data_IF_868738394234
#
_entry.id   IF_868738394234
#
_cell.length_a   1.000
_cell.length_b   1.000
_cell.length_c   1.000
_cell.angle_alpha   90.00
_cell.angle_beta   90.00
_cell.angle_gamma   90.00
#
_symmetry.space_group_name_H-M   'P 1'
#
loop_
_entity.id
_entity.type
_entity.pdbx_description
1 polymer ?
#
# COMPACT_ATOMS: atom_id res chain seq x y z
N UNK A 1 -12.61 -15.22 41.38
CA UNK A 1 -13.73 -15.27 40.28
C UNK A 1 -13.69 -14.09 39.71
N UNK A 2 -13.20 -14.50 38.82
CA UNK A 2 -12.30 -13.62 37.23
C UNK A 2 -13.66 -12.98 36.64
N UNK A 3 -14.08 -12.38 36.61
CA UNK A 3 -15.34 -12.08 35.41
C UNK A 3 -14.74 -12.17 34.15
N UNK A 4 -14.89 -13.00 33.17
CA UNK A 4 -15.00 -12.96 31.69
C UNK A 4 -16.46 -12.06 31.54
N UNK A 5 -15.75 -10.92 30.87
CA UNK A 5 -16.47 -9.72 30.34
C UNK A 5 -16.74 -10.40 28.76
N UNK A 6 -17.83 -11.07 28.87
CA UNK A 6 -18.81 -11.06 27.68
C UNK A 6 -17.78 -10.38 26.24
N UNK A 7 -17.43 -10.23 25.17
CA UNK A 7 -16.79 -9.97 24.04
C UNK A 7 -18.22 -9.89 23.73
N UNK A 8 -18.77 -8.75 23.38
CA UNK A 8 -19.81 -8.32 22.28
C UNK A 8 -19.58 -9.28 21.27
N UNK A 9 -20.95 -10.32 21.04
CA UNK A 9 -20.89 -10.91 19.73
C UNK A 9 -20.98 -10.01 18.40
N UNK A 10 -21.34 -8.95 18.82
CA UNK A 10 -21.15 -8.05 17.36
C UNK A 10 -20.30 -7.52 16.48
N UNK A 11 -20.46 -8.13 15.52
CA UNK A 11 -19.30 -8.20 13.98
C UNK A 11 -19.05 -6.54 14.04
N UNK A 12 -17.54 -6.07 13.45
CA UNK A 12 -18.04 -4.89 13.01
C UNK A 12 -18.36 -5.00 11.65
N UNK A 13 -19.02 -4.03 11.25
CA UNK A 13 -19.70 -4.09 10.16
C UNK A 13 -18.76 -3.16 9.05
N UNK A 14 -18.88 -3.60 8.14
CA UNK A 14 -17.79 -3.11 6.76
C UNK A 14 -18.42 -2.80 5.77
N UNK A 15 -18.61 -1.67 5.30
CA UNK A 15 -19.04 -1.46 3.80
C UNK A 15 -17.36 -1.72 2.88
N UNK A 16 -17.36 -1.51 1.40
CA UNK A 16 -16.71 -1.52 0.35
C UNK A 16 -16.65 -0.84 -0.37
N UNK A 17 -15.56 0.50 -0.65
CA UNK A 17 -16.11 1.67 -1.69
C UNK A 17 -15.40 1.93 -3.12
N UNK A 18 -15.70 1.49 -4.04
CA UNK A 18 -14.98 0.50 -4.96
C UNK A 18 -15.23 -1.17 -5.54
N UNK A 19 -15.49 -1.53 -5.95
CA UNK A 19 -16.03 -2.70 -6.33
C UNK A 19 -15.00 -3.34 -7.43
N UNK A 20 -14.01 -2.37 -7.69
CA UNK A 20 -13.24 -3.27 -8.52
C UNK A 20 -11.88 -4.46 -8.50
N UNK A 21 -10.78 -4.28 -8.94
CA UNK A 21 -9.76 -5.69 -8.83
C UNK A 21 -9.41 -5.47 -8.24
N UNK A 22 -9.21 -4.70 -6.85
CA UNK A 22 -8.05 -4.81 -5.56
C UNK A 22 -9.75 -5.05 -4.49
N UNK A 23 -10.74 -4.68 -4.51
CA UNK A 23 -12.31 -5.24 -3.85
C UNK A 23 -12.10 -7.04 -3.78
N UNK A 24 -12.07 -7.08 -5.25
CA UNK A 24 -12.71 -8.34 -5.54
C UNK A 24 -11.71 -9.64 -4.87
N UNK A 25 -10.05 -9.15 -5.42
CA UNK A 25 -9.26 -10.46 -4.97
C UNK A 25 -8.28 -9.98 -3.79
N UNK A 26 -8.60 -8.43 -3.34
CA UNK A 26 -7.93 -8.98 -1.77
C UNK A 26 -9.19 -8.44 -0.69
N UNK A 27 -9.77 -7.45 -0.86
CA UNK A 27 -10.65 -6.47 0.46
C UNK A 27 -11.98 -7.80 1.16
N UNK A 28 -12.81 -7.64 -0.27
CA UNK A 28 -13.70 -8.67 -0.14
C UNK A 28 -13.18 -9.92 0.51
N UNK A 29 -12.45 -10.84 -0.78
CA UNK A 29 -12.21 -12.28 0.16
C UNK A 29 -11.38 -12.31 1.94
N UNK A 30 -10.26 -11.18 2.41
CA UNK A 30 -9.93 -10.86 3.51
C UNK A 30 -10.85 -10.62 4.14
N UNK A 31 -11.91 -9.99 4.19
CA UNK A 31 -13.15 -9.56 5.34
C UNK A 31 -14.03 -10.40 5.37
N UNK A 32 -14.63 -11.63 4.21
CA UNK A 32 -15.28 -12.26 4.11
C UNK A 32 -14.40 -14.28 5.04
N UNK A 33 -13.15 -14.15 5.18
CA UNK A 33 -12.47 -15.06 6.10
C UNK A 33 -12.44 -14.39 7.49
N UNK A 34 -12.71 -13.32 7.78
CA UNK A 34 -12.68 -13.10 9.07
C UNK A 34 -13.60 -13.18 9.87
N UNK A 35 -13.79 -13.67 11.18
CA UNK A 35 -14.63 -14.22 11.70
C UNK A 35 -15.69 -12.96 12.67
N UNK A 36 -14.98 -11.72 12.58
CA UNK A 36 -15.57 -10.99 13.31
C UNK A 36 -15.35 -9.89 12.77
N UNK A 37 -15.93 -9.67 10.85
CA UNK A 37 -16.59 -9.17 10.40
C UNK A 37 -17.67 -9.48 10.04
N UNK A 38 -18.32 -8.51 9.40
CA UNK A 38 -19.70 -8.71 8.47
C UNK A 38 -19.63 -7.57 7.37
N UNK A 39 -20.07 -8.37 6.41
CA UNK A 39 -19.21 -7.45 5.06
C UNK A 39 -20.52 -7.10 4.84
N UNK A 40 -21.42 -5.48 5.37
CA UNK A 40 -22.84 -4.62 5.22
C UNK A 40 -22.92 -4.41 3.63
N UNK A 41 -22.44 -3.81 3.12
CA UNK A 41 -22.67 -3.28 1.76
C UNK A 41 -20.98 -3.12 0.82
N UNK A 42 -21.62 -3.41 -0.78
CA UNK A 42 -20.65 -2.85 -2.12
C UNK A 42 -21.07 -1.43 -2.42
N UNK A 43 -20.60 -0.69 -2.82
CA UNK A 43 -20.32 0.42 -3.51
C UNK A 43 -19.70 0.62 -5.05
N UNK A 44 -20.32 0.89 -5.96
CA UNK A 44 -19.61 1.13 -7.10
C UNK A 44 -20.31 1.88 -7.99
N UNK A 45 -19.61 2.65 -8.61
CA UNK A 45 -20.41 4.00 -9.66
C UNK A 45 -20.85 3.44 -11.17
N UNK A 46 -20.45 1.97 -11.42
CA UNK A 46 -20.79 0.87 -11.74
C UNK A 46 -21.87 0.12 -11.24
N UNK A 47 -23.37 0.42 -10.86
CA UNK A 47 -23.91 -0.68 -10.24
C UNK A 47 -23.78 -2.38 -10.13
N UNK A 48 -23.50 -2.91 -11.13
CA UNK A 48 -23.03 -4.18 -11.74
C UNK A 48 -22.22 -4.70 -11.41
N UNK A 49 -20.98 -4.30 -10.54
CA UNK A 49 -20.05 -4.45 -10.24
C UNK A 49 -20.39 -4.67 -8.51
N UNK A 50 -21.00 -3.43 -7.80
CA UNK A 50 -21.17 -3.79 -6.83
C UNK A 50 -22.52 -4.86 -6.42
N UNK A 51 -23.52 -5.15 -7.34
CA UNK A 51 -24.52 -6.20 -7.32
C UNK A 51 -24.03 -7.53 -7.17
N UNK A 52 -22.24 -7.76 -8.26
CA UNK A 52 -21.97 -9.19 -8.31
C UNK A 52 -20.97 -9.07 -7.04
N UNK A 53 -20.80 -8.42 -6.82
CA UNK A 53 -20.15 -8.90 -4.62
C UNK A 53 -20.82 -8.66 -4.10
N UNK A 54 -21.91 -7.98 -3.97
CA UNK A 54 -23.06 -8.21 -2.90
C UNK A 54 -23.81 -9.32 -2.90
N UNK A 55 -24.13 -9.66 -4.32
CA UNK A 55 -24.66 -11.21 -4.47
C UNK A 55 -23.76 -12.60 -4.01
N UNK A 56 -22.43 -12.28 -3.93
CA UNK A 56 -21.48 -13.02 -3.45
C UNK A 56 -21.41 -13.18 -2.60
N UNK A 57 -21.10 -11.93 -1.52
CA UNK A 57 -21.07 -12.07 0.17
C UNK A 57 -22.55 -12.05 0.86
N UNK A 58 -23.60 -11.60 0.20
CA UNK A 58 -25.06 -11.81 0.80
C UNK A 58 -24.93 -10.36 1.09
N UNK A 59 -24.28 -8.96 0.52
CA UNK A 59 -24.39 -7.78 1.36
C UNK A 59 -25.06 -7.06 0.44
N UNK A 60 -25.01 -5.65 0.62
CA UNK A 60 -26.24 -4.66 0.03
C UNK A 60 -25.24 -3.96 -1.21
N UNK A 61 -26.31 -3.80 -1.99
CA UNK A 61 -24.95 -2.86 -3.46
C UNK A 61 -26.08 -1.98 -3.58
N UNK A 62 -24.71 -0.17 -3.68
CA UNK A 62 -25.26 0.98 -3.58
C UNK A 62 -24.25 1.44 -4.94
N UNK A 63 -25.11 2.70 -5.35
CA UNK A 63 -24.49 3.67 -6.40
C UNK A 63 -23.43 4.80 -5.41
N UNK A 64 -24.27 5.16 -4.71
CA UNK A 64 -23.48 6.42 -3.82
C UNK A 64 -22.73 5.85 -2.47
N UNK A 65 -21.70 6.33 -2.26
CA UNK A 65 -20.96 6.23 -0.92
C UNK A 65 -21.93 6.69 0.45
N UNK A 66 -22.53 7.70 0.14
CA UNK A 66 -23.10 8.78 0.93
C UNK A 66 -24.00 8.03 1.61
N UNK A 67 -24.89 7.03 1.01
CA UNK A 67 -26.03 6.16 1.41
C UNK A 67 -25.27 5.11 1.95
N UNK A 68 -24.09 4.72 2.17
CA UNK A 68 -23.31 3.30 2.75
C UNK A 68 -23.07 4.71 4.25
N UNK A 69 -22.19 5.47 4.39
CA UNK A 69 -21.67 6.59 5.76
C UNK A 69 -22.91 6.45 6.46
N UNK A 70 -24.30 6.76 5.97
CA UNK A 70 -25.70 7.23 6.85
C UNK A 70 -25.90 5.75 7.72
N UNK A 71 -25.69 4.57 7.35
CA UNK A 71 -26.11 3.29 7.89
C UNK A 71 -25.35 3.19 9.30
N UNK A 72 -26.42 2.61 10.53
CA UNK A 72 -25.85 2.18 11.60
C UNK A 72 -25.21 1.45 11.36
N UNK A 73 -25.27 0.31 11.06
CA UNK A 73 -24.46 -0.89 10.81
C UNK A 73 -23.43 -1.10 10.10
N UNK A 74 -22.97 0.07 9.96
CA UNK A 74 -21.30 0.24 8.97
C UNK A 74 -20.66 0.86 10.18
N UNK A 75 -19.76 0.28 10.56
CA UNK A 75 -18.92 0.53 11.50
C UNK A 75 -17.34 0.87 10.93
N UNK A 76 -17.05 0.61 10.10
CA UNK A 76 -15.54 1.09 9.49
C UNK A 76 -16.16 0.87 7.48
N UNK A 77 -14.84 1.32 6.84
CA UNK A 77 -14.91 0.86 5.44
C UNK A 77 -14.05 0.88 4.57
N UNK A 78 -13.33 0.26 3.44
CA UNK A 78 -12.20 0.07 2.81
C UNK A 78 -12.56 1.15 1.42
N UNK A 79 -11.94 2.02 0.91
CA UNK A 79 -11.36 2.90 0.13
C UNK A 79 -10.94 2.44 -0.88
N UNK A 80 -11.55 1.51 -2.08
CA UNK A 80 -11.01 1.04 -2.90
C UNK A 80 -10.87 1.45 -4.65
N UNK A 81 -11.01 2.77 -4.82
CA UNK A 81 -11.26 3.37 -6.13
C UNK A 81 -10.05 3.98 -6.54
N UNK A 82 -10.62 4.72 -7.84
CA UNK A 82 -8.75 5.84 -8.12
C UNK A 82 -8.55 6.34 -7.52
N UNK A 83 -7.31 6.56 -7.24
CA UNK A 83 -6.33 7.34 -6.40
C UNK A 83 -7.24 9.20 -6.29
N UNK A 84 -7.46 9.58 -7.00
CA UNK A 84 -8.20 11.35 -6.99
C UNK A 84 -9.53 10.84 -6.32
N UNK A 85 -9.72 10.14 -5.78
CA UNK A 85 -11.31 9.36 -5.06
C UNK A 85 -10.62 9.30 -3.62
N UNK A 86 -9.34 8.55 -3.31
CA UNK A 86 -9.21 7.97 -2.03
C UNK A 86 -9.59 9.74 -0.94
N UNK A 87 -8.88 10.82 -1.11
CA UNK A 87 -9.15 11.78 0.05
C UNK A 87 -10.41 12.30 0.33
N UNK A 88 -11.39 12.97 -0.83
CA UNK A 88 -12.51 13.08 -0.56
C UNK A 88 -13.29 12.27 0.15
N UNK A 89 -13.18 10.23 -0.08
CA UNK A 89 -14.18 9.52 0.10
C UNK A 89 -14.02 9.18 1.43
N UNK A 90 -12.47 9.38 1.96
CA UNK A 90 -12.11 8.69 3.58
C UNK A 90 -12.33 10.11 4.16
N UNK A 91 -11.93 11.30 3.91
CA UNK A 91 -12.56 12.21 4.39
C UNK A 91 -13.81 12.41 4.91
N UNK A 92 -15.20 11.89 4.04
CA UNK A 92 -16.43 12.02 4.21
C UNK A 92 -16.41 10.77 5.59
N UNK A 93 -15.84 9.44 5.23
CA UNK A 93 -15.71 8.46 5.60
C UNK A 93 -15.70 9.23 7.73
N UNK A 94 -14.46 9.09 7.58
CA UNK A 94 -14.16 9.62 8.96
C UNK A 94 -14.74 10.93 9.27
N UNK A 95 -15.76 11.71 9.10
CA UNK A 95 -16.21 12.37 9.38
C UNK A 95 -17.82 12.31 9.86
N UNK A 96 -18.26 11.24 9.39
CA UNK A 96 -19.52 9.99 9.50
C UNK A 96 -18.90 9.34 10.75
N UNK A 97 -17.77 8.80 11.03
CA UNK A 97 -17.43 8.70 12.58
C UNK A 97 -16.87 6.84 11.99
N UNK A 98 -16.53 6.69 10.85
CA UNK A 98 -16.58 5.66 10.33
C UNK A 98 -14.55 5.08 9.84
N UNK A 99 -14.68 3.89 10.89
CA UNK A 99 -13.09 3.74 10.78
C UNK A 99 -12.62 3.88 9.30
N UNK A 100 -11.85 3.90 8.83
CA UNK A 100 -11.13 3.83 7.32
C UNK A 100 -9.91 3.03 7.00
N UNK A 101 -10.18 2.03 5.57
CA UNK A 101 -8.75 1.72 5.40
C UNK A 101 -8.56 2.57 3.60
N UNK A 102 -8.17 3.08 3.78
CA UNK A 102 -7.71 3.34 2.11
C UNK A 102 -6.54 3.07 1.33
N UNK A 103 -7.01 3.08 0.35
CA UNK A 103 -5.95 2.02 -0.62
C UNK A 103 -4.47 3.24 -0.72
N UNK A 104 -3.58 2.50 -1.54
CA UNK A 104 -2.22 3.55 -1.96
C UNK A 104 -2.31 4.13 -3.19
N UNK A 105 -2.07 5.37 -3.74
CA UNK A 105 -1.40 5.68 -2.85
C UNK A 105 -2.38 6.72 -1.71
N UNK A 106 -2.14 7.00 -0.63
CA UNK A 106 -3.35 7.48 0.48
C UNK A 106 -4.16 8.81 -0.47
N UNK A 107 -3.47 9.52 -1.65
CA UNK A 107 -4.23 10.95 -1.55
C UNK A 107 -3.19 11.29 -3.07
N UNK A 108 -3.29 12.32 -3.79
CA UNK A 108 -2.84 13.29 -4.65
C UNK A 108 -1.97 14.28 -4.28
N UNK A 109 -2.07 14.44 -3.03
CA UNK A 109 -1.23 16.17 -2.63
C UNK A 109 -1.28 15.87 -1.31
N UNK A 110 -0.23 16.34 -0.64
CA UNK A 110 0.53 16.63 0.51
C UNK A 110 -0.57 17.10 1.88
N UNK A 111 -1.60 18.09 0.66
CA UNK A 111 -2.24 18.79 1.69
C UNK A 111 -3.32 17.98 1.87
N UNK A 112 -3.95 16.89 0.92
CA UNK A 112 -5.48 16.10 1.21
C UNK A 112 -4.84 15.10 2.05
N UNK A 113 -3.77 14.26 1.94
CA UNK A 113 -3.06 13.59 2.90
C UNK A 113 -3.26 14.12 4.41
N UNK A 114 -2.78 15.55 4.70
CA UNK A 114 -3.27 15.83 5.56
C UNK A 114 -4.62 16.32 6.35
N UNK A 115 -5.59 16.58 5.49
CA UNK A 115 -6.74 16.78 5.71
C UNK A 115 -7.47 15.32 5.57
N UNK A 116 -6.74 14.38 5.35
CA UNK A 116 -7.48 12.67 6.14
C UNK A 116 -6.72 12.63 7.14
N UNK A 117 -5.59 12.91 8.07
CA UNK A 117 -5.11 12.63 8.99
C UNK A 117 -5.86 13.16 9.96
N UNK A 118 -6.03 14.61 9.63
CA UNK A 118 -6.94 15.65 10.70
C UNK A 118 -8.71 15.74 10.92
N UNK A 119 -9.26 14.58 9.82
CA UNK A 119 -10.73 14.09 9.69
C UNK A 119 -10.38 12.81 10.48
N UNK A 120 -9.04 12.05 10.55
CA UNK A 120 -8.55 11.17 11.60
C UNK A 120 -8.81 11.27 12.55
N UNK A 121 -7.95 12.66 13.12
CA UNK A 121 -8.01 12.91 14.81
C UNK A 121 -9.13 13.63 14.94
N UNK A 122 -9.89 14.57 14.15
CA UNK A 122 -11.10 14.68 15.03
C UNK A 122 -12.24 13.79 14.66
N UNK A 123 -12.21 12.76 14.38
CA UNK A 123 -13.45 12.13 14.65
C UNK A 123 -13.25 10.83 15.95
N UNK A 124 -11.73 10.91 15.96
CA UNK A 124 -11.68 9.55 16.57
C UNK A 124 -11.47 8.26 16.42
N UNK A 125 -11.55 8.42 14.68
CA UNK A 125 -11.63 7.45 13.90
C UNK A 125 -9.69 6.58 13.33
N UNK A 126 -10.10 5.56 13.16
CA UNK A 126 -8.71 5.33 12.42
C UNK A 126 -8.68 5.59 10.86
N UNK A 127 -7.63 6.17 10.31
CA UNK A 127 -7.02 5.56 9.45
C UNK A 127 -6.22 4.81 9.04
N UNK A 128 -6.21 3.60 8.74
CA UNK A 128 -4.82 3.39 7.65
C UNK A 128 -4.76 2.75 6.25
N UNK A 129 -3.38 2.67 6.24
CA UNK A 129 -3.31 3.04 4.50
C UNK A 129 -2.91 1.60 3.94
N UNK A 130 -3.31 1.06 2.47
CA UNK A 130 -3.02 -0.26 2.27
C UNK A 130 -1.49 -0.68 1.94
N UNK A 131 -0.81 -0.33 2.91
CA UNK A 131 0.66 -0.74 2.31
C UNK A 131 0.58 -2.27 3.03
N UNK A 132 0.61 -3.00 2.02
CA UNK A 132 0.94 -4.66 1.87
C UNK A 132 2.02 -4.87 2.37
N UNK A 133 2.96 -4.64 1.76
CA UNK A 133 4.53 -4.92 1.78
C UNK A 133 4.95 -4.83 2.74
N UNK A 134 5.24 -4.44 3.92
CA UNK A 134 5.68 -4.41 5.33
C UNK A 134 5.01 -5.95 5.90
N UNK A 135 3.86 -6.33 5.33
CA UNK A 135 3.27 -7.26 5.99
C UNK A 135 3.55 -8.92 5.40
N UNK A 136 4.69 -8.44 4.60
CA UNK A 136 5.16 -9.85 3.98
C UNK A 136 5.91 -10.49 4.66
N UNK A 137 5.95 -11.52 4.78
CA UNK A 137 6.63 -12.81 5.85
C UNK A 137 8.03 -12.36 4.95
N UNK A 138 8.60 -12.32 4.19
CA UNK A 138 9.51 -11.90 3.71
C UNK A 138 10.47 -10.40 4.25
N UNK A 139 9.58 -10.02 4.26
CA UNK A 139 10.01 -8.00 4.89
C UNK A 139 9.94 -8.00 6.87
N UNK A 140 8.67 -8.93 6.71
CA UNK A 140 9.08 -9.11 8.45
C UNK A 140 10.32 -9.53 8.93
N UNK A 141 11.22 -10.66 8.22
CA UNK A 141 12.04 -11.21 8.50
C UNK A 141 12.82 -10.37 8.13
N UNK A 142 13.04 -9.97 7.19
CA UNK A 142 14.16 -8.72 6.99
C UNK A 142 14.24 -7.69 8.18
N UNK A 143 13.03 -7.27 8.70
CA UNK A 143 13.33 -6.17 9.66
C UNK A 143 13.83 -6.86 10.94
N UNK A 144 13.71 -7.98 11.15
CA UNK A 144 14.29 -8.64 12.48
C UNK A 144 15.65 -8.98 12.30
N UNK A 145 16.18 -8.91 11.13
CA UNK A 145 17.71 -9.47 10.77
C UNK A 145 18.29 -7.91 11.07
N UNK A 146 17.69 -7.17 10.52
CA UNK A 146 18.22 -5.40 10.74
C UNK A 146 18.18 -4.73 11.62
N UNK A 147 16.87 -4.91 12.73
CA UNK A 147 16.84 -4.50 14.10
C UNK A 147 17.96 -5.34 15.41
N UNK A 148 18.04 -6.84 14.75
CA UNK A 148 19.28 -7.45 15.21
C UNK A 148 20.90 -7.64 15.02
N UNK A 149 20.74 -6.23 14.33
CA UNK A 149 22.05 -5.57 13.77
C UNK A 149 23.20 -6.47 12.55
N UNK A 150 22.50 -7.48 12.43
CA UNK A 150 23.13 -8.63 11.55
C UNK A 150 23.93 -8.31 10.65
N UNK A 151 23.65 -7.09 9.70
CA UNK A 151 24.30 -6.28 8.62
C UNK A 151 25.10 -5.18 9.10
N UNK A 152 24.82 -4.74 10.28
CA UNK A 152 25.27 -3.72 10.64
C UNK A 152 24.66 -2.43 10.59
N UNK A 153 25.50 -0.96 9.98
CA UNK A 153 24.35 -0.40 9.94
C UNK A 153 24.83 0.29 7.90
N UNK A 154 23.45 0.49 7.70
CA UNK A 154 23.12 0.65 6.34
C UNK A 154 24.07 1.58 5.78
N UNK A 155 24.36 1.55 4.71
CA UNK A 155 25.37 2.66 4.05
C UNK A 155 24.72 2.84 2.59
N UNK A 156 24.04 1.54 1.77
CA UNK A 156 23.03 1.72 0.77
C UNK A 156 22.53 0.90 0.38
N UNK A 157 21.37 1.05 -1.03
CA UNK A 157 20.36 0.10 -1.09
C UNK A 157 19.99 0.12 -2.27
N UNK A 158 18.82 -0.22 -2.90
CA UNK A 158 18.69 -0.49 -4.26
C UNK A 158 17.45 -1.30 -4.52
N UNK A 159 16.42 -0.68 -4.72
CA UNK A 159 14.91 -1.82 -4.52
C UNK A 159 13.97 -1.34 -5.56
N UNK A 160 13.49 -2.08 -6.44
CA UNK A 160 12.40 -2.03 -7.85
C UNK A 160 11.27 -3.22 -7.42
N UNK A 161 10.12 -2.51 -8.00
CA UNK A 161 9.11 -2.45 -8.61
C UNK A 161 8.74 -2.48 -9.96
N UNK A 162 8.53 -3.72 -10.82
CA UNK A 162 8.41 -3.39 -12.07
C UNK A 162 7.47 -4.44 -12.26
N UNK A 163 6.75 -4.75 -13.64
CA UNK A 163 5.74 -5.81 -14.16
C UNK A 163 5.37 -5.03 -15.39
N UNK A 164 4.39 -5.86 -16.66
CA UNK A 164 3.96 -5.23 -17.77
C UNK A 164 3.29 -4.05 -17.31
N UNK A 165 2.34 -4.19 -16.67
CA UNK A 165 1.61 -2.67 -16.08
C UNK A 165 0.15 -3.72 -16.19
N UNK A 166 -0.61 -2.47 -15.76
CA UNK A 166 -2.03 -2.86 -15.22
C UNK A 166 -3.18 -2.96 -16.22
N UNK A 167 -2.64 -2.72 -17.51
CA UNK A 167 -3.87 -3.67 -18.46
C UNK A 167 -3.69 -5.34 -18.31
N UNK A 168 -3.01 -5.74 -17.75
CA UNK A 168 -3.20 -7.22 -17.96
C UNK A 168 -3.92 -8.07 -16.67
N UNK A 169 -3.86 -7.32 -15.77
CA UNK A 169 -4.86 -7.75 -14.52
C UNK A 169 -5.83 -6.67 -13.99
N UNK A 170 -5.80 -5.52 -14.15
CA UNK A 170 -7.14 -4.66 -14.09
C UNK A 170 -8.52 -4.82 -15.03
N UNK A 171 -9.57 -4.69 -13.96
CA UNK A 171 -10.98 -5.27 -14.44
C UNK A 171 -11.10 -4.82 -15.68
N UNK A 172 -10.80 -3.39 -16.15
CA UNK A 172 -11.12 -2.47 -17.28
C UNK A 172 -10.05 -2.46 -18.56
N UNK A 173 -8.69 -3.38 -17.83
CA UNK A 173 -7.62 -3.75 -19.22
C UNK A 173 -6.85 -2.12 -19.34
N UNK A 174 -7.09 -1.88 -20.98
CA UNK A 174 -5.79 -1.26 -21.27
C UNK A 174 -6.57 0.48 -21.01
N UNK A 175 -7.89 0.14 -21.12
CA UNK A 175 -8.93 1.24 -20.91
C UNK A 175 -8.94 2.17 -19.30
N UNK A 176 -8.32 1.03 -18.58
CA UNK A 176 -8.45 1.44 -17.18
C UNK A 176 -8.38 2.70 -16.84
N UNK A 177 -8.35 3.41 -15.30
CA UNK A 177 -8.27 4.86 -14.82
C UNK A 177 -6.98 4.66 -14.30
N UNK A 178 -6.49 3.59 -14.54
CA UNK A 178 -4.83 3.72 -14.33
C UNK A 178 -3.98 5.05 -15.32
N UNK A 179 -4.44 4.56 -16.43
CA UNK A 179 -3.53 5.34 -18.00
C UNK A 179 -4.31 7.07 -18.00
N UNK A 180 -5.66 7.59 -17.19
CA UNK A 180 -5.77 8.50 -17.19
C UNK A 180 -5.31 9.29 -15.39
N UNK A 181 -4.60 10.47 -15.85
CA UNK A 181 -3.80 11.08 -15.11
C UNK A 181 -4.75 11.81 -14.27
N UNK A 182 -6.49 12.40 -14.51
CA UNK A 182 -6.99 12.89 -13.97
C UNK A 182 -7.65 11.76 -12.90
N UNK A 183 -7.83 10.09 -12.74
CA UNK A 183 -8.26 9.67 -12.15
C UNK A 183 -7.20 8.79 -11.65
N UNK A 184 -5.77 8.62 -11.94
CA UNK A 184 -4.55 7.90 -11.60
C UNK A 184 -3.89 9.05 -11.14
N UNK A 185 -3.46 9.97 -11.29
CA UNK A 185 -2.68 11.50 -10.62
C UNK A 185 -1.66 10.96 -11.00
N UNK A 186 -1.01 9.96 -10.83
CA UNK A 186 0.42 9.32 -11.15
C UNK A 186 0.48 7.82 -12.04
N UNK A 187 1.24 7.36 -12.88
CA UNK A 187 1.50 6.50 -13.07
C UNK A 187 2.03 5.32 -12.12
N UNK A 188 3.59 4.48 -12.52
CA UNK A 188 4.18 3.41 -12.16
C UNK A 188 4.40 3.94 -10.57
N UNK A 189 4.67 5.08 -10.38
CA UNK A 189 5.01 5.66 -9.40
C UNK A 189 4.71 5.64 -8.23
N UNK A 190 2.96 6.33 -8.28
CA UNK A 190 2.05 6.12 -7.38
C UNK A 190 1.47 4.53 -7.02
N UNK A 191 1.51 3.44 -8.25
CA UNK A 191 1.25 2.23 -8.26
C UNK A 191 2.39 1.12 -7.52
N UNK A 192 3.49 1.64 -7.76
CA UNK A 192 4.54 0.55 -7.70
C UNK A 192 5.49 1.21 -6.98
N UNK A 193 6.00 2.40 -7.41
CA UNK A 193 6.89 3.26 -6.75
C UNK A 193 6.37 3.07 -4.74
N UNK A 194 4.90 3.90 -4.99
CA UNK A 194 4.77 4.36 -3.51
C UNK A 194 5.26 3.21 -2.33
N UNK A 195 5.12 1.47 -3.01
CA UNK A 195 5.26 0.45 -2.28
C UNK A 195 6.34 0.25 -1.34
N UNK A 196 7.68 0.91 -2.36
CA UNK A 196 8.73 0.66 -2.26
C UNK A 196 9.28 1.61 -1.45
N UNK A 197 8.65 3.33 -1.13
CA UNK A 197 9.15 4.22 -0.76
C UNK A 197 8.99 3.84 0.93
N UNK A 198 7.13 2.88 0.95
CA UNK A 198 6.49 3.08 2.47
C UNK A 198 7.65 2.13 3.05
N UNK A 199 7.66 0.90 2.17
CA UNK A 199 9.04 -0.67 2.68
C UNK A 199 10.09 -0.21 3.22
N UNK A 200 10.43 0.66 2.12
CA UNK A 200 12.60 1.27 2.44
C UNK A 200 12.57 2.04 3.81
N UNK A 201 11.34 2.94 4.33
CA UNK A 201 11.51 3.57 5.48
C UNK A 201 10.90 3.02 6.66
N UNK A 202 10.03 1.89 6.46
CA UNK A 202 9.88 1.05 7.61
C UNK A 202 10.99 -0.29 7.94
N UNK A 203 11.96 -0.82 6.93
CA UNK A 203 12.82 -1.41 6.64
C UNK A 203 14.07 -1.00 7.86
N UNK A 204 14.59 0.45 6.91
CA UNK A 204 15.24 1.05 7.50
C UNK A 204 15.50 1.96 9.21
N UNK A 205 14.43 1.95 9.19
CA UNK A 205 13.39 2.69 10.50
C UNK A 205 14.51 4.25 9.63
N UNK A 206 14.09 5.04 9.02
CA UNK A 206 14.76 6.16 8.38
C UNK A 206 14.13 6.90 7.60
N UNK A 207 13.89 8.07 7.81
CA UNK A 207 13.37 9.01 6.69
C UNK A 207 14.38 9.56 5.40
N UNK A 208 13.37 9.16 4.37
CA UNK A 208 13.89 9.79 3.22
C UNK A 208 13.73 11.14 2.77
N UNK A 209 15.08 11.75 2.98
CA UNK A 209 15.03 13.36 2.74
C UNK A 209 15.70 14.32 1.85
N UNK A 210 16.49 13.89 0.88
CA UNK A 210 16.16 14.12 -0.50
C UNK A 210 16.59 13.13 -1.83
N UNK A 211 16.02 13.55 -2.78
CA UNK A 211 15.69 12.97 -4.37
C UNK A 211 16.30 13.44 -5.27
N UNK A 212 16.52 12.71 -6.26
CA UNK A 212 17.10 12.88 -7.40
C UNK A 212 16.29 12.15 -8.62
N UNK A 213 15.67 12.25 -9.38
CA UNK A 213 14.96 11.41 -10.69
C UNK A 213 14.50 11.64 -11.85
N UNK A 214 14.09 10.54 -12.80
CA UNK A 214 13.75 10.76 -13.73
C UNK A 214 12.13 9.72 -13.87
N UNK A 215 11.32 10.66 -14.16
CA UNK A 215 9.64 9.76 -13.97
C UNK A 215 9.27 10.34 -15.30
N UNK A 216 9.10 9.12 -16.59
CA UNK A 216 8.96 9.42 -17.62
C UNK A 216 7.33 8.61 -18.28
N UNK A 217 7.11 8.93 -19.24
CA UNK A 217 5.88 8.27 -20.23
C UNK A 217 7.13 7.60 -21.43
N UNK A 218 7.08 6.17 -21.31
CA UNK A 218 8.13 6.44 -22.90
C UNK A 218 7.34 5.38 -23.64
N UNK A 219 6.56 4.04 -23.13
CA UNK A 219 5.99 3.15 -23.83
C UNK A 219 4.51 2.53 -23.90
N UNK A 220 3.82 3.51 -22.91
CA UNK A 220 2.68 3.06 -22.64
C UNK A 220 1.73 4.14 -23.43
N UNK A 221 1.38 3.54 -24.61
CA UNK A 221 0.18 4.11 -25.64
C UNK A 221 -1.34 4.65 -25.29
N UNK A 222 -1.68 4.10 -24.67
CA UNK A 222 -2.65 4.18 -23.86
C UNK A 222 -2.84 5.52 -22.79
N UNK A 223 -2.15 6.14 -22.47
CA UNK A 223 -2.28 6.97 -21.11
C UNK A 223 -1.58 7.97 -21.44
N UNK A 224 -1.64 8.24 -20.10
CA UNK A 224 -0.56 10.30 -20.11
C UNK A 224 -0.09 10.77 -18.72
N UNK A 225 0.32 9.40 -18.28
CA UNK A 225 0.94 8.83 -16.83
C UNK A 225 1.81 8.32 -16.68
N UNK A 226 3.27 8.35 -16.14
CA UNK A 226 4.66 7.72 -15.91
C UNK A 226 4.30 6.16 -16.35
N UNK A 227 4.97 5.52 -17.03
CA UNK A 227 5.13 3.95 -16.83
C UNK A 227 6.59 3.51 -16.45
N UNK A 228 7.66 4.67 -16.47
CA UNK A 228 8.78 4.38 -15.96
C UNK A 228 9.28 5.60 -15.02
N UNK A 229 10.24 4.96 -14.13
CA UNK A 229 10.69 6.12 -12.86
C UNK A 229 12.30 4.99 -12.44
N UNK A 230 13.09 6.12 -12.21
CA UNK A 230 14.95 5.46 -11.73
C UNK A 230 14.62 7.09 -10.70
N UNK A 231 14.63 6.46 -8.98
CA UNK A 231 14.74 7.56 -8.34
C UNK A 231 16.09 7.49 -7.18
N UNK A 232 17.25 8.11 -7.32
CA UNK A 232 18.39 8.31 -6.29
C UNK A 232 17.65 8.68 -5.62
N UNK A 233 17.89 7.99 -4.11
CA UNK A 233 17.04 8.46 -2.77
C UNK A 233 18.18 8.55 -1.77
N UNK A 234 18.41 9.57 -0.62
CA UNK A 234 19.20 9.79 0.60
C UNK A 234 18.64 9.65 1.62
N UNK A 235 19.08 8.77 3.06
CA UNK A 235 18.35 8.90 4.33
C UNK A 235 19.07 9.77 4.68
N UNK A 236 18.15 9.81 6.04
CA UNK A 236 18.16 11.17 7.55
C UNK A 236 19.90 10.77 7.53
N UNK A 237 20.59 9.65 7.88
CA UNK A 237 21.83 9.14 8.43
C UNK A 237 22.92 9.06 7.22
N UNK A 238 22.26 9.51 6.31
CA UNK A 238 23.37 9.45 5.28
C UNK A 238 23.77 8.37 4.44
N UNK A 239 22.71 7.44 4.10
CA UNK A 239 22.52 6.51 3.23
C UNK A 239 22.24 7.02 1.73
N UNK A 240 22.52 6.07 1.06
CA UNK A 240 21.99 6.45 -0.45
C UNK A 240 21.41 5.15 -1.45
N UNK A 241 20.76 5.15 -1.93
CA UNK A 241 20.29 4.23 -2.78
C UNK A 241 19.47 4.80 -4.26
N UNK A 242 18.95 3.18 -4.39
CA UNK A 242 17.98 3.91 -5.81
C UNK A 242 16.73 3.02 -5.79
N UNK A 243 15.86 3.39 -5.94
CA UNK A 243 14.08 3.14 -6.38
C UNK A 243 13.68 3.20 -7.66
N UNK A 244 13.33 2.03 -8.58
CA UNK A 244 12.93 1.83 -9.84
C UNK A 244 11.66 1.34 -9.82
N UNK A 245 10.87 2.08 -10.74
CA UNK A 245 9.46 1.62 -10.93
C UNK A 245 9.40 1.44 -12.52
N UNK A 246 8.13 0.48 -12.64
CA UNK A 246 8.21 0.68 -14.25
C UNK A 246 7.22 -0.51 -14.70
N UNK A 247 6.36 0.08 -15.53
CA UNK A 247 5.29 -0.95 -16.35
C UNK A 247 5.76 -1.38 -17.60
N UNK A 248 6.84 -1.71 -17.81
CA UNK A 248 7.11 -2.23 -19.03
C UNK A 248 8.62 -3.49 -18.60
N UNK A 249 8.26 -3.77 -17.70
CA UNK A 249 8.99 -4.91 -17.49
C UNK A 249 8.78 -6.07 -18.10
N UNK A 250 9.20 -6.71 -19.29
CA UNK A 250 8.77 -7.87 -19.97
C UNK A 250 9.64 -8.98 -20.11
N UNK A 251 9.64 -10.13 -19.69
CA UNK A 251 8.48 -10.58 -19.16
C UNK A 251 8.10 -11.08 -17.44
N UNK A 252 7.39 -11.05 -16.44
CA UNK A 252 7.25 -10.64 -15.08
C UNK A 252 7.81 -9.63 -14.45
N UNK A 253 7.71 -10.09 -13.16
CA UNK A 253 7.78 -9.04 -12.07
C UNK A 253 9.21 -9.08 -11.86
N UNK A 254 9.94 -7.66 -11.23
CA UNK A 254 10.93 -7.67 -10.45
C UNK A 254 10.03 -6.85 -8.90
N UNK A 255 10.43 -7.35 -8.00
CA UNK A 255 10.21 -6.74 -6.92
C UNK A 255 11.47 -6.99 -5.73
N UNK A 256 12.13 -7.15 -6.07
CA UNK A 256 13.36 -7.29 -5.46
C UNK A 256 13.77 -6.11 -4.46
N UNK A 257 14.66 -6.41 -3.34
CA UNK A 257 15.39 -5.50 -2.57
C UNK A 257 16.32 -5.92 -1.54
N UNK A 258 18.00 -5.02 -2.19
CA UNK A 258 18.98 -5.34 -1.45
C UNK A 258 19.21 -4.18 -0.64
N UNK A 259 20.05 -4.19 0.31
CA UNK A 259 19.88 -4.09 1.46
C UNK A 259 21.98 -4.14 1.99
N UNK A 260 22.66 -3.00 1.69
CA UNK A 260 23.87 -3.14 1.88
C UNK A 260 24.71 -2.54 3.32
N UNK A 261 24.91 -3.13 4.16
CA UNK A 261 25.56 -2.76 5.62
C UNK A 261 26.85 -2.89 5.78
N UNK A 262 27.52 -2.57 6.88
CA UNK A 262 29.09 -2.62 7.16
C UNK A 262 29.31 -4.08 7.85
N UNK A 263 28.38 -4.39 8.06
CA UNK A 263 28.93 -6.13 8.68
C UNK A 263 28.62 -7.18 7.37
N UNK A 264 27.87 -6.85 6.28
CA UNK A 264 26.84 -7.38 5.35
C UNK A 264 25.96 -6.99 4.28
N UNK A 265 25.36 -7.91 3.66
CA UNK A 265 24.19 -7.56 3.03
C UNK A 265 22.57 -8.65 2.90
N UNK A 266 21.87 -8.00 2.86
CA UNK A 266 20.60 -8.27 2.59
C UNK A 266 19.89 -8.55 1.26
N UNK A 267 19.18 -9.56 0.35
CA UNK A 267 18.50 -9.54 -0.67
C UNK A 267 17.11 -9.91 -0.22
N UNK A 268 16.44 -9.48 -0.82
CA UNK A 268 14.94 -10.15 -0.47
C UNK A 268 14.30 -10.33 -2.20
N UNK A 269 13.48 -11.23 -2.00
CA UNK A 269 12.60 -11.68 -3.48
C UNK A 269 13.32 -11.73 -4.90
N UNK A 270 15.01 -11.63 -4.47
CA UNK A 270 15.72 -12.19 -5.80
C UNK A 270 16.31 -13.70 -5.88
N UNK A 271 15.96 -14.05 -5.58
CA UNK A 271 16.15 -15.66 -5.43
C UNK A 271 14.63 -16.50 -5.55
N UNK A 272 14.60 -17.52 -6.67
CA UNK A 272 12.93 -17.95 -6.39
C UNK A 272 13.11 -19.09 -5.61
N UNK A 273 14.29 -19.48 -4.94
CA UNK A 273 14.25 -20.52 -3.59
C UNK A 273 14.27 -19.71 -2.47
N UNK A 274 14.74 -18.80 -2.35
CA UNK A 274 14.67 -18.21 -0.87
C UNK A 274 14.02 -16.89 -0.75
N UNK A 275 13.04 -16.48 0.11
CA UNK A 275 12.57 -15.82 -0.21
C UNK A 275 13.71 -14.22 0.82
N UNK A 276 14.30 -14.94 1.98
CA UNK A 276 15.59 -13.84 2.03
C UNK A 276 16.94 -14.52 2.31
N UNK A 277 17.69 -13.82 1.68
CA UNK A 277 19.48 -13.93 1.59
C UNK A 277 20.27 -13.18 2.42
N UNK A 278 20.87 -13.57 3.22
CA UNK A 278 21.74 -12.49 4.08
C UNK A 278 23.35 -13.15 4.04
N UNK A 279 24.04 -12.37 3.78
CA UNK A 279 25.27 -12.36 3.60
C UNK A 279 26.40 -11.96 4.11
N UNK A 280 26.96 -12.12 5.00
CA UNK A 280 28.25 -11.61 6.39
C UNK A 280 29.31 -11.52 5.80
N UNK A 281 30.11 -10.40 6.04
CA UNK A 281 31.66 -10.48 6.02
C UNK A 281 32.68 -11.13 6.54
N UNK A 282 31.84 -11.85 7.45
CA UNK A 282 32.83 -13.18 8.53
C UNK A 282 32.63 -14.52 7.09
N UNK A 283 31.72 -14.40 5.97
CA UNK A 283 31.64 -15.77 5.32
C UNK A 283 30.47 -16.49 5.54
N UNK A 284 30.15 -16.16 6.68
CA UNK A 284 28.76 -16.87 6.79
C UNK A 284 27.25 -16.29 5.92
N UNK A 285 26.60 -17.29 5.11
CA UNK A 285 25.75 -16.84 4.69
C UNK A 285 24.32 -17.52 5.12
N UNK A 286 23.18 -17.07 4.99
CA UNK A 286 22.26 -17.15 5.95
C UNK A 286 20.96 -17.02 5.04
N UNK A 287 20.04 -18.27 4.87
CA UNK A 287 19.10 -18.36 3.77
C UNK A 287 17.49 -18.78 4.44
N UNK A 288 16.58 -18.29 4.14
CA UNK A 288 15.32 -18.37 4.57
C UNK A 288 14.17 -18.33 3.63
N UNK A 289 13.48 -19.30 3.81
CA UNK A 289 12.46 -19.51 2.68
C UNK A 289 11.59 -19.56 3.41
N UNK A 290 10.49 -18.22 3.67
CA UNK A 290 9.27 -17.73 4.53
C UNK A 290 8.31 -17.23 3.62
N UNK A 291 8.03 -17.88 2.69
CA UNK A 291 6.87 -17.88 1.92
C UNK A 291 7.17 -16.02 0.45
N UNK A 292 6.37 -16.38 -0.57
CA UNK A 292 6.77 -15.27 -1.45
C UNK A 292 5.81 -14.46 -1.04
N UNK A 293 6.18 -12.88 -1.71
CA UNK A 293 5.30 -12.06 -1.70
C UNK A 293 4.25 -11.91 -2.95
N UNK A 294 3.07 -11.75 -2.43
CA UNK A 294 1.69 -11.78 -2.76
C UNK A 294 1.64 -10.42 -3.80
N UNK A 295 1.54 -10.68 -5.25
CA UNK A 295 1.06 -9.73 -6.05
C UNK A 295 0.21 -9.80 -6.87
N UNK A 296 -0.33 -9.13 -7.88
CA UNK A 296 -1.11 -9.50 -9.00
C UNK A 296 -0.98 -10.58 -9.95
N UNK A 297 0.34 -10.58 -10.02
CA UNK A 297 0.76 -11.56 -11.15
C UNK A 297 0.73 -13.13 -10.81
N UNK A 298 1.02 -13.36 -9.28
CA UNK A 298 0.87 -14.41 -8.56
C UNK A 298 0.34 -15.38 -8.46
N UNK A 299 -1.36 -14.92 -9.00
CA UNK A 299 -2.12 -15.63 -8.73
C UNK A 299 -3.35 -14.43 -7.96
N UNK A 300 -3.31 -13.92 -7.33
CA UNK A 300 -4.03 -12.58 -6.30
C UNK A 300 -3.10 -12.43 -5.46
N UNK A 301 -4.06 -11.75 -4.87
CA UNK A 301 -3.39 -10.98 -3.01
C UNK A 301 -4.51 -11.64 -2.16
N UNK A 302 -4.84 -12.72 -1.36
CA UNK A 302 -5.77 -13.24 -1.04
C UNK A 302 -5.14 -13.58 1.06
N UNK A 303 -4.34 -13.31 1.21
CA UNK A 303 -3.99 -12.94 2.50
C UNK A 303 -2.60 -12.03 2.59
N UNK A 304 -3.10 -10.93 2.52
CA UNK A 304 -1.98 -9.72 2.93
C UNK A 304 -1.27 -9.61 4.24
N UNK A 305 -2.68 -9.64 5.17
CA UNK A 305 -2.24 -9.21 6.34
C UNK A 305 -3.08 -7.41 6.66
N UNK A 306 -2.92 -7.45 5.20
CA UNK A 306 -3.79 -5.78 5.85
C UNK A 306 -5.07 -5.61 6.69
N UNK A 307 -5.99 -6.57 5.83
CA UNK A 307 -7.69 -6.31 6.53
C UNK A 307 -8.01 -7.04 7.95
N UNK A 308 -6.91 -7.61 8.05
CA UNK A 308 -6.54 -8.51 10.21
C UNK A 308 -6.00 -7.31 10.78
N UNK A 309 -4.84 -6.54 10.31
CA UNK A 309 -4.25 -5.40 10.82
C UNK A 309 -5.44 -4.47 11.05
N UNK A 310 -6.25 -4.20 10.02
CA UNK A 310 -7.10 -3.48 10.47
C UNK A 310 -8.15 -3.74 11.55
N UNK A 311 -8.59 -4.30 11.28
CA UNK A 311 -9.81 -5.14 12.26
C UNK A 311 -9.26 -5.33 13.48
N UNK A 312 -8.31 -6.08 13.38
CA UNK A 312 -7.70 -6.29 15.32
C UNK A 312 -7.09 -4.45 15.72
N UNK A 313 -6.50 -3.31 14.73
CA UNK A 313 -6.66 -2.00 15.39
C UNK A 313 -8.02 -1.74 15.70
N UNK A 314 -9.44 -1.94 15.76
CA UNK A 314 -10.49 -1.79 15.57
C UNK A 314 -11.00 -2.37 17.09
N UNK A 315 -10.65 -3.57 17.15
CA UNK A 315 -11.00 -4.82 18.16
C UNK A 315 -9.98 -4.24 19.39
N UNK A 316 -8.56 -3.67 18.98
CA UNK A 316 -8.25 -3.60 20.41
C UNK A 316 -7.68 -2.29 20.93
N UNK A 317 -8.81 -1.16 19.73
CA UNK A 317 -8.54 0.33 20.29
C UNK A 317 -7.49 0.49 20.23
N UNK A 318 -6.47 0.53 19.31
CA UNK A 318 -4.90 0.20 19.15
C UNK A 318 -4.78 1.28 17.22
N UNK A 319 -3.92 2.77 17.38
CA UNK A 319 -3.73 2.63 16.35
C UNK A 319 -3.14 2.04 15.70
N UNK A 320 -3.00 1.98 14.58
CA UNK A 320 -2.43 1.10 12.93
C UNK A 320 -1.56 1.48 12.83
N UNK A 321 -0.50 0.42 13.01
CA UNK A 321 0.91 1.26 12.46
C UNK A 321 1.31 1.01 11.12
N UNK A 322 0.37 1.21 10.38
CA UNK A 322 0.58 1.38 8.95
C UNK A 322 -1.07 2.70 8.67
N UNK A 323 -0.28 3.81 9.55
CA UNK A 323 -1.45 4.64 10.20
C UNK A 323 -1.48 5.77 8.77
N UNK A 324 -2.18 6.79 8.70
CA UNK A 324 -2.61 7.63 7.48
C UNK A 324 -1.03 8.43 7.51
N UNK A 325 -0.16 9.09 8.73
CA UNK A 325 0.98 9.56 8.56
C UNK A 325 2.04 8.87 7.99
N UNK A 326 1.90 7.44 8.21
CA UNK A 326 2.69 6.54 7.32
C UNK A 326 2.20 6.92 6.06
N UNK A 327 1.57 6.62 5.61
CA UNK A 327 0.74 6.81 4.12
C UNK A 327 1.45 8.67 3.67
N UNK A 328 1.15 9.44 4.30
CA UNK A 328 1.48 10.72 3.93
C UNK A 328 3.24 10.27 3.76
N UNK A 329 3.69 10.16 4.98
CA UNK A 329 5.32 9.84 4.40
C UNK A 329 6.12 9.57 3.19
N UNK A 330 5.43 8.39 3.06
CA UNK A 330 5.50 7.69 1.96
C UNK A 330 5.27 8.68 0.67
N UNK A 331 3.80 8.97 0.32
CA UNK A 331 3.16 9.70 -0.57
C UNK A 331 4.67 11.03 -0.93
N UNK A 332 4.93 11.40 0.34
CA UNK A 332 5.98 12.54 0.04
C UNK A 332 6.98 12.36 -0.58
N UNK A 333 7.65 11.12 -0.39
CA UNK A 333 8.57 10.26 -1.68
C UNK A 333 8.04 10.88 -2.61
N UNK A 334 7.14 10.26 -3.03
CA UNK A 334 6.57 10.38 -4.68
C UNK A 334 6.69 11.43 -4.80
N UNK A 335 5.90 12.27 -4.26
CA UNK A 335 5.78 13.75 -5.06
C UNK A 335 7.52 14.59 -5.07
N UNK A 336 8.04 14.11 -4.26
CA UNK A 336 9.51 14.92 -4.59
C UNK A 336 10.81 14.14 -5.79
N UNK A 337 10.07 12.91 -5.83
CA UNK A 337 10.23 12.50 -6.67
C UNK A 337 9.79 13.32 -8.47
N UNK A 338 8.35 13.13 -8.26
CA UNK A 338 7.62 13.79 -9.78
C UNK A 338 8.35 15.36 -9.69
N UNK A 339 8.31 15.84 -8.85
CA UNK A 339 8.70 17.22 -8.47
C UNK A 339 10.46 17.08 -9.22
N UNK A 340 11.51 16.25 -8.36
CA UNK A 340 13.02 16.13 -9.54
C UNK A 340 13.01 16.09 -10.51
N UNK A 341 12.02 15.27 -11.09
CA UNK A 341 12.12 14.78 -12.51
C UNK A 341 11.30 16.32 -13.47
N UNK A 342 10.20 17.03 -12.97
CA UNK A 342 10.05 18.43 -13.56
C UNK A 342 11.07 19.46 -13.22
N UNK A 343 11.76 19.67 -11.99
CA UNK A 343 12.67 20.40 -12.03
C UNK A 343 14.04 20.25 -12.62
N UNK A 344 14.64 19.10 -12.92
CA UNK A 344 15.74 18.56 -13.48
C UNK A 344 17.00 18.91 -11.87
N UNK A 345 16.45 18.57 -10.85
CA UNK A 345 16.86 19.47 -9.51
C UNK A 345 16.78 18.02 -8.74
N UNK A 346 17.86 18.11 -7.47
CA UNK A 346 17.82 17.05 -6.14
C UNK A 346 16.65 18.36 -5.34
N UNK A 347 15.80 17.21 -4.67
CA UNK A 347 14.81 18.04 -4.75
C UNK A 347 14.21 17.35 -2.64
N UNK A 348 14.19 18.33 -1.86
CA UNK A 348 13.83 17.65 -0.89
C UNK A 348 12.72 17.15 0.29
N UNK A 349 12.36 16.26 0.48
CA UNK A 349 11.29 15.27 0.64
C UNK A 349 10.29 16.51 2.14
N UNK A 350 9.40 17.02 1.65
CA UNK A 350 8.50 17.30 2.68
C UNK A 350 7.77 16.39 3.78
N UNK A 351 8.78 16.25 5.10
CA UNK A 351 8.51 15.44 5.95
C UNK A 351 7.37 15.72 7.55
#
# INVERSE_FOLDING_TARGET
MMKDELMSDKKIGVAVIGSGSIATHRHAPEYAANPNVEIVAFVDRYPARAEKLAAKYGAKAFSDYKDVLALDSVDAVSVCVPNAFHAPIAIAALNAGKHTLCEKPMATSNEEAKEMIAASEKSGKFLMVGHNQRLASLHVKAKELLEAGTIGKIVSFRTSFSHPGPETWSIEGPTGWFFDKKQAFVGTMGDLGVHKADLLRWLLGEEIVEVASFVEHLEKPMGDVDDNAVCILKTSSGAIGTLTASWTHYPGEDNATYLYGTKGHIRLGADPRFSVLCFLKSGEKQYYEVGALQTNEGGGQSDTGVIRAFVNSILTNTAPEISGEEGRRALAIILACLKSSESKKFEKVEL
#
